data_IF_170516770239
#
_entry.id   IF_170516770239
#
_cell.length_a   1.000
_cell.length_b   1.000
_cell.length_c   1.000
_cell.angle_alpha   90.00
_cell.angle_beta   90.00
_cell.angle_gamma   90.00
#
_symmetry.space_group_name_H-M   'P 1'
#
loop_
_entity.id
_entity.type
_entity.pdbx_description
1 polymer ?
#
# COMPACT_ATOMS: atom_id res chain seq x y z
N UNK A 1 -20.11 4.52 -23.22
CA UNK A 1 -18.51 4.24 -22.33
C UNK A 1 -18.85 3.79 -21.47
N UNK A 2 -17.85 2.80 -20.82
CA UNK A 2 -18.33 2.05 -19.65
C UNK A 2 -17.24 2.71 -18.31
N UNK A 3 -18.35 2.73 -17.57
CA UNK A 3 -18.02 3.79 -16.54
C UNK A 3 -16.48 4.17 -15.78
N UNK A 4 -16.11 2.79 -15.95
CA UNK A 4 -14.68 2.07 -15.06
C UNK A 4 -13.72 2.75 -16.24
N UNK A 5 -14.10 3.64 -17.23
CA UNK A 5 -12.96 3.74 -18.38
C UNK A 5 -12.51 4.99 -17.65
N UNK A 6 -13.67 5.65 -17.44
CA UNK A 6 -13.68 7.17 -16.67
C UNK A 6 -13.22 7.42 -15.62
N UNK A 7 -13.54 6.31 -14.28
CA UNK A 7 -12.78 6.41 -13.18
C UNK A 7 -11.20 6.07 -13.18
N UNK A 8 -11.03 4.96 -13.91
CA UNK A 8 -9.28 4.85 -14.08
C UNK A 8 -8.84 6.37 -15.03
N UNK A 9 -9.24 6.97 -15.84
CA UNK A 9 -8.55 8.10 -16.47
C UNK A 9 -9.02 9.45 -15.18
N UNK A 10 -9.86 9.31 -14.32
CA UNK A 10 -10.24 10.04 -13.08
C UNK A 10 -9.21 9.88 -12.08
N UNK A 11 -8.70 8.71 -12.03
CA UNK A 11 -7.40 8.14 -11.02
C UNK A 11 -6.17 8.57 -11.43
N UNK A 12 -5.79 8.40 -12.83
CA UNK A 12 -4.49 8.53 -13.19
C UNK A 12 -4.13 10.06 -14.06
N UNK A 13 -5.47 10.49 -13.89
CA UNK A 13 -5.10 12.58 -13.78
C UNK A 13 -4.75 12.70 -12.68
N UNK A 14 -4.86 12.26 -11.68
CA UNK A 14 -4.71 12.97 -10.13
C UNK A 14 -3.28 12.70 -9.64
N UNK A 15 -2.82 11.46 -9.89
CA UNK A 15 -2.04 10.99 -9.63
C UNK A 15 -1.05 10.26 -10.24
N UNK A 16 0.47 10.10 -10.90
CA UNK A 16 1.23 9.59 -11.91
C UNK A 16 1.10 8.00 -11.20
N UNK A 17 1.59 7.01 -11.83
CA UNK A 17 1.93 5.50 -12.17
C UNK A 17 3.18 5.92 -11.03
N UNK A 18 3.80 4.79 -10.42
CA UNK A 18 4.90 4.45 -9.96
C UNK A 18 6.08 3.55 -11.02
N UNK A 19 5.62 3.71 -12.53
CA UNK A 19 6.51 3.29 -13.83
C UNK A 19 7.12 4.64 -13.81
N UNK A 20 6.87 5.66 -13.35
CA UNK A 20 7.12 7.34 -13.58
C UNK A 20 7.92 7.27 -12.26
N UNK A 21 8.21 6.65 -11.32
CA UNK A 21 9.30 7.21 -10.00
C UNK A 21 9.53 5.53 -10.07
N UNK A 22 11.08 5.69 -10.06
CA UNK A 22 11.73 4.05 -9.95
C UNK A 22 12.19 4.06 -8.38
N UNK A 23 12.33 5.12 -7.96
CA UNK A 23 12.46 5.04 -6.59
C UNK A 23 11.61 4.91 -5.58
N UNK A 24 10.36 4.97 -5.84
CA UNK A 24 8.57 4.50 -5.18
C UNK A 24 9.24 3.14 -5.03
N UNK A 25 9.42 2.33 -6.57
CA UNK A 25 9.16 0.86 -6.90
C UNK A 25 10.34 0.31 -6.16
N UNK A 26 11.44 0.81 -6.11
CA UNK A 26 12.32 0.02 -5.49
C UNK A 26 12.46 0.17 -3.79
N UNK A 27 11.64 1.15 -3.30
CA UNK A 27 12.06 1.71 -2.40
C UNK A 27 12.81 2.53 -1.10
N UNK A 28 12.62 4.06 -1.15
CA UNK A 28 13.72 5.02 -1.10
C UNK A 28 12.89 5.55 0.60
N UNK A 29 13.54 4.99 1.29
CA UNK A 29 13.59 5.18 2.78
C UNK A 29 14.75 6.62 3.31
N UNK A 30 14.05 7.29 3.91
CA UNK A 30 14.82 8.23 4.54
C UNK A 30 15.78 7.92 5.53
N UNK A 31 17.19 8.86 5.89
CA UNK A 31 17.91 8.20 6.66
C UNK A 31 17.41 8.89 8.11
N UNK A 32 16.12 8.68 8.81
CA UNK A 32 15.84 8.54 9.96
C UNK A 32 15.74 6.94 10.39
N UNK A 33 15.06 7.36 12.04
CA UNK A 33 15.27 5.88 12.97
C UNK A 33 13.88 5.24 11.97
N UNK A 34 12.68 6.33 12.29
CA UNK A 34 11.49 5.59 11.40
C UNK A 34 11.57 5.10 9.98
N UNK A 35 12.36 5.52 9.40
CA UNK A 35 13.15 5.01 7.88
C UNK A 35 13.61 3.84 8.11
N UNK A 36 14.46 3.57 8.71
CA UNK A 36 15.33 2.40 9.39
C UNK A 36 14.33 1.46 9.35
N UNK A 37 13.30 1.78 10.30
CA UNK A 37 12.47 0.76 10.41
C UNK A 37 11.11 0.65 9.78
N UNK A 38 11.03 1.44 8.66
CA UNK A 38 10.36 1.25 7.41
C UNK A 38 10.97 0.07 6.48
N UNK A 39 12.54 0.30 6.41
CA UNK A 39 13.03 -0.33 5.55
C UNK A 39 13.09 -1.71 6.24
N UNK A 40 12.99 -2.33 7.40
CA UNK A 40 13.06 -3.32 8.02
C UNK A 40 12.27 -3.96 7.60
N UNK A 41 10.96 -3.80 8.08
CA UNK A 41 9.41 -4.19 7.39
C UNK A 41 9.02 -3.91 6.17
N UNK A 42 9.82 -3.54 4.97
CA UNK A 42 9.26 -3.85 3.81
C UNK A 42 10.07 -4.96 3.37
N UNK A 43 11.82 -4.91 3.76
CA UNK A 43 11.84 -6.71 3.76
C UNK A 43 11.24 -7.22 4.12
N UNK A 44 10.59 -7.72 5.43
CA UNK A 44 10.02 -8.39 6.07
C UNK A 44 8.27 -8.90 5.18
N UNK A 45 7.89 -7.89 4.57
CA UNK A 45 6.81 -7.73 4.07
C UNK A 45 7.30 -8.43 2.50
N UNK A 46 8.52 -8.61 2.17
CA UNK A 46 8.88 -9.26 0.81
C UNK A 46 9.19 -10.75 1.26
N UNK A 47 9.87 -11.14 2.08
CA UNK A 47 9.88 -12.25 2.41
C UNK A 47 8.24 -13.11 2.15
N UNK A 48 7.20 -12.33 2.87
CA UNK A 48 5.72 -12.39 3.22
C UNK A 48 5.27 -12.56 1.81
N UNK A 49 5.79 -12.41 0.84
CA UNK A 49 5.14 -12.77 -0.54
C UNK A 49 4.70 -11.43 -0.92
N UNK A 50 5.03 -10.19 -0.55
CA UNK A 50 4.34 -9.14 -1.20
C UNK A 50 5.74 -8.08 -2.15
N UNK A 51 4.77 -7.92 -3.47
CA UNK A 51 5.74 -7.58 -4.49
C UNK A 51 5.69 -6.34 -4.75
N UNK A 52 6.78 -5.55 -5.45
CA UNK A 52 7.32 -4.51 -5.95
C UNK A 52 6.28 -4.21 -7.27
N UNK A 53 5.70 -3.33 -7.86
CA UNK A 53 4.64 -3.01 -8.70
C UNK A 53 4.93 -1.63 -9.39
N UNK A 54 5.28 -1.49 -10.35
CA UNK A 54 4.94 0.09 -11.26
C UNK A 54 4.00 0.16 -11.27
N UNK A 55 2.35 -0.85 -11.14
CA UNK A 55 1.20 -0.42 -11.49
C UNK A 55 0.16 0.50 -10.80
N UNK A 56 0.85 0.58 -9.20
CA UNK A 56 0.32 1.68 -8.21
C UNK A 56 0.66 2.87 -8.54
N UNK A 57 -0.45 3.77 -8.42
CA UNK A 57 -0.80 5.43 -8.04
C UNK A 57 0.81 5.64 -6.96
N UNK A 58 1.16 6.85 -7.67
CA UNK A 58 2.09 7.21 -6.58
C UNK A 58 1.71 8.12 -5.64
N UNK A 59 1.13 8.36 -4.60
CA UNK A 59 0.87 9.07 -3.62
C UNK A 59 1.74 10.39 -3.25
N UNK A 60 1.53 11.37 -2.41
CA UNK A 60 2.39 12.48 -2.11
C UNK A 60 3.30 11.86 -1.15
N UNK A 61 4.41 12.13 -1.13
CA UNK A 61 5.42 11.63 0.11
C UNK A 61 5.47 10.28 0.11
N UNK A 62 4.87 9.69 -0.94
CA UNK A 62 5.33 8.13 -1.03
C UNK A 62 6.21 7.88 -1.24
N UNK A 63 7.35 7.00 -0.52
CA UNK A 63 8.54 6.27 -0.11
C UNK A 63 8.83 5.27 -1.02
N UNK A 64 7.92 4.38 -0.62
CA UNK A 64 7.94 2.77 -1.41
C UNK A 64 6.61 2.48 -0.85
N UNK A 65 6.39 0.97 -1.98
CA UNK A 65 4.87 0.84 -2.36
C UNK A 65 4.89 -0.61 -2.56
N UNK A 66 4.46 -1.90 -1.55
CA UNK A 66 3.93 -3.20 -1.83
C UNK A 66 2.73 -3.56 -2.23
N UNK A 67 2.58 -4.36 -3.12
CA UNK A 67 1.34 -5.28 -3.01
C UNK A 67 0.87 -7.07 -2.61
N UNK A 68 0.37 -7.77 -2.61
CA UNK A 68 0.14 -9.13 -1.62
C UNK A 68 -1.67 -9.27 -2.56
N UNK A 69 -1.35 -9.88 -3.64
CA UNK A 69 -2.67 -10.76 -4.03
C UNK A 69 -3.36 -11.79 -2.52
N UNK A 70 -4.39 -11.88 -2.83
CA UNK A 70 -5.00 -12.36 -1.43
C UNK A 70 -6.12 -13.24 -1.99
N UNK A 71 -7.12 -14.10 -1.67
CA UNK A 71 -8.19 -15.53 -1.93
C UNK A 71 -9.37 -14.02 -2.12
N UNK A 72 -10.21 -13.93 -3.15
CA UNK A 72 -11.21 -13.10 -3.48
C UNK A 72 -11.89 -13.33 -1.79
N UNK A 73 -12.38 -12.29 -1.30
CA UNK A 73 -13.13 -12.07 -0.43
C UNK A 73 -14.95 -11.42 -0.66
N UNK A 74 -15.48 -11.96 0.11
CA UNK A 74 -17.17 -11.45 -0.28
C UNK A 74 -17.50 -10.32 -0.52
N UNK A 75 -16.72 -9.23 -0.46
CA UNK A 75 -16.26 -7.74 -0.53
C UNK A 75 -16.18 -7.70 -1.99
N UNK A 76 -15.54 -8.34 -2.69
CA UNK A 76 -14.88 -8.21 -3.72
C UNK A 76 -13.39 -7.76 -4.03
N UNK A 77 -13.19 -7.70 -2.79
CA UNK A 77 -11.42 -7.22 -1.80
C UNK A 77 -10.80 -8.92 -2.84
N UNK A 78 -9.36 -8.41 -3.05
CA UNK A 78 -8.27 -9.73 -3.65
C UNK A 78 -6.84 -9.01 -3.82
N UNK A 79 -6.42 -7.87 -3.61
CA UNK A 79 -5.32 -7.43 -3.25
C UNK A 79 -5.32 -6.27 -2.11
N UNK A 80 -4.25 -6.24 -0.95
CA UNK A 80 -3.23 -5.75 -0.18
C UNK A 80 -2.59 -4.76 -0.90
N UNK A 81 -2.97 -3.67 -0.61
CA UNK A 81 -1.44 -2.03 -0.89
C UNK A 81 -1.16 -2.01 0.41
N UNK A 82 0.07 -1.60 0.53
CA UNK A 82 0.86 -1.14 1.55
C UNK A 82 1.71 -0.33 0.81
N UNK A 83 1.73 0.96 1.23
CA UNK A 83 2.63 2.01 0.95
C UNK A 83 3.20 3.11 2.47
N UNK A 84 4.24 2.81 1.87
CA UNK A 84 5.18 3.96 3.22
C UNK A 84 5.86 5.48 2.31
N UNK A 85 5.52 6.15 3.72
CA UNK A 85 5.54 7.85 3.91
C UNK A 85 6.81 8.23 4.12
N UNK A 86 7.41 9.61 3.96
CA UNK A 86 8.78 10.40 3.99
C UNK A 86 8.51 10.58 5.30
N UNK A 87 7.09 10.80 6.03
CA UNK A 87 6.75 11.41 7.23
C UNK A 87 7.05 9.97 8.67
N UNK A 88 7.18 9.11 7.96
CA UNK A 88 7.00 7.69 8.75
C UNK A 88 6.18 6.90 9.09
N UNK A 89 5.26 6.96 8.34
CA UNK A 89 3.28 6.37 8.42
C UNK A 89 3.77 5.54 6.91
N UNK A 90 3.27 4.13 7.44
CA UNK A 90 3.07 2.75 6.78
C UNK A 90 1.68 2.81 6.86
N UNK A 91 1.37 2.86 5.81
CA UNK A 91 -0.37 2.71 5.47
C UNK A 91 -0.65 0.88 4.70
N UNK A 92 -1.82 0.73 5.10
CA UNK A 92 -2.63 -0.41 4.21
C UNK A 92 -3.92 -0.32 3.92
N UNK A 93 -4.37 -1.09 2.68
CA UNK A 93 -5.25 -0.54 2.15
C UNK A 93 -5.29 -2.44 1.67
N UNK A 94 -6.96 -2.71 2.07
CA UNK A 94 -7.67 -3.73 1.13
C UNK A 94 -8.45 -3.45 -0.55
N UNK A 95 -7.81 -3.42 -1.24
CA UNK A 95 -8.69 -3.06 -2.41
C UNK A 95 -9.49 -4.00 -3.32
N UNK A 96 -10.02 -3.80 -4.51
CA UNK A 96 -10.31 -4.85 -5.81
C UNK A 96 -9.30 -4.67 -6.56
N UNK A 97 -8.77 -6.34 -7.16
CA UNK A 97 -7.12 -6.19 -7.81
C UNK A 97 -7.44 -5.26 -9.16
N UNK A 98 -6.16 -4.78 -9.09
CA UNK A 98 -6.00 -4.08 -9.84
C UNK A 98 -6.16 -3.84 -11.90
N UNK A 99 -6.33 -5.25 -12.14
CA UNK A 99 -7.11 -5.90 -13.16
C UNK A 99 -8.55 -5.90 -13.76
N UNK A 100 -8.91 -5.77 -12.34
CA UNK A 100 -10.63 -5.21 -12.61
C UNK A 100 -11.53 -4.41 -13.25
N UNK A 101 -12.04 -4.65 -13.69
CA UNK A 101 -13.01 -3.37 -14.39
C UNK A 101 -13.08 -2.79 -12.88
N UNK A 102 -13.77 -3.34 -12.24
CA UNK A 102 -14.18 -2.34 -10.74
C UNK A 102 -12.87 -2.27 -10.02
N UNK A 103 -11.47 -2.09 -10.26
CA UNK A 103 -10.74 -1.46 -9.12
C UNK A 103 -11.03 -0.11 -8.45
N UNK A 104 -11.57 1.11 -9.41
CA UNK A 104 -11.97 2.15 -8.63
C UNK A 104 -12.87 2.83 -8.22
N UNK A 105 -14.07 1.52 -8.69
CA UNK A 105 -15.57 1.85 -8.25
C UNK A 105 -15.79 0.52 -7.15
N UNK A 106 -14.88 0.09 -6.96
CA UNK A 106 -15.16 -1.52 -5.75
C UNK A 106 -14.93 -1.19 -4.73
N UNK A 107 -15.01 -1.63 -3.64
CA UNK A 107 -14.98 -1.76 -2.07
C UNK A 107 -13.33 -1.32 -1.90
N UNK A 108 -13.21 -0.34 -1.01
CA UNK A 108 -12.12 -0.28 -0.49
C UNK A 108 -11.83 0.03 1.21
N UNK A 109 -11.12 -1.00 2.00
CA UNK A 109 -10.86 -1.02 3.43
C UNK A 109 -9.66 -0.32 3.64
N UNK A 110 -9.99 0.97 3.91
CA UNK A 110 -8.99 2.03 4.48
C UNK A 110 -8.15 1.50 5.76
N UNK A 111 -8.60 0.42 6.52
CA UNK A 111 -7.87 0.34 7.78
C UNK A 111 -7.59 -1.06 8.00
N UNK A 112 -6.10 -1.21 7.08
CA UNK A 112 -5.16 -2.26 7.13
C UNK A 112 -4.93 -2.38 8.02
N UNK A 113 -4.63 -1.49 9.06
CA UNK A 113 -3.75 -1.46 10.30
C UNK A 113 -3.24 -2.84 11.02
N UNK A 114 -4.51 -3.44 11.13
CA UNK A 114 -4.73 -4.85 11.61
C UNK A 114 -4.19 -6.17 10.77
N UNK A 115 -4.37 -5.81 9.89
CA UNK A 115 -3.64 -7.08 9.21
C UNK A 115 -2.36 -6.93 9.32
N UNK A 116 -1.63 -5.66 8.37
CA UNK A 116 -0.09 -5.59 9.13
C UNK A 116 0.30 -5.96 10.49
N UNK A 117 -0.57 -5.19 11.83
CA UNK A 117 -0.29 -6.06 13.30
C UNK A 117 0.31 -7.14 13.55
N UNK A 118 -1.35 -8.19 12.35
CA UNK A 118 -1.46 -9.24 12.22
C UNK A 118 0.31 -10.44 11.65
N UNK A 119 0.38 -9.61 10.58
CA UNK A 119 1.66 -10.08 9.79
C UNK A 119 2.63 -10.01 10.49
N UNK A 120 3.40 -8.54 10.79
CA UNK A 120 3.95 -8.40 12.04
C UNK A 120 4.35 -9.08 13.19
N UNK A 121 3.30 -9.66 14.18
CA UNK A 121 3.30 -9.97 15.55
C UNK A 121 3.19 -11.70 14.68
N UNK A 122 2.51 -12.23 14.02
CA UNK A 122 2.61 -13.60 13.84
C UNK A 122 3.12 -14.35 12.66
N UNK A 123 3.82 -13.76 11.53
CA UNK A 123 3.94 -13.82 10.77
C UNK A 123 5.75 -13.57 10.67
N UNK A 124 6.17 -12.47 11.16
CA UNK A 124 7.48 -11.81 10.94
C UNK A 124 8.60 -12.47 12.66
N UNK A 125 9.56 -12.86 12.24
CA UNK A 125 10.57 -13.46 13.00
C UNK A 125 11.40 -11.97 13.43
N UNK A 126 10.84 -11.54 14.10
CA UNK A 126 11.56 -9.96 14.50
C UNK A 126 11.64 -9.81 15.69
N UNK A 127 12.57 -9.51 16.52
CA UNK A 127 12.66 -9.37 18.19
C UNK A 127 11.47 -7.92 18.52
N UNK A 128 11.00 -8.23 19.75
CA UNK A 128 9.24 -7.54 20.38
C UNK A 128 9.54 -6.31 20.07
N UNK A 129 11.09 -5.64 20.45
CA UNK A 129 11.18 -4.25 20.32
C UNK A 129 11.10 -3.47 18.63
N UNK A 130 11.42 -4.87 17.91
CA UNK A 130 11.29 -4.00 16.64
C UNK A 130 9.97 -4.00 16.17
N UNK A 131 9.17 -5.15 16.73
CA UNK A 131 8.01 -5.23 16.10
C UNK A 131 7.84 -3.80 16.57
N UNK A 132 7.00 -3.77 18.01
CA UNK A 132 6.48 -2.32 18.68
C UNK A 132 6.96 -1.14 18.15
N UNK A 133 8.33 -0.74 17.58
CA UNK A 133 9.29 0.33 17.02
C UNK A 133 8.35 0.73 15.59
N UNK A 134 8.37 -0.35 14.70
CA UNK A 134 7.29 -0.67 13.37
C UNK A 134 5.73 -0.61 13.66
N UNK A 135 4.98 -1.06 14.59
CA UNK A 135 3.74 -1.01 14.96
C UNK A 135 3.23 0.35 15.05
N UNK A 136 3.99 0.88 15.79
CA UNK A 136 4.55 3.02 15.89
C UNK A 136 4.06 3.62 14.81
N UNK A 137 4.14 3.27 13.21
CA UNK A 137 4.50 3.80 12.18
C UNK A 137 3.06 3.65 11.52
N UNK A 138 2.04 2.47 11.76
CA UNK A 138 1.09 2.22 11.20
C UNK A 138 0.09 3.13 11.46
N UNK A 139 -0.21 3.55 10.33
CA UNK A 139 -1.31 4.94 10.30
C UNK A 139 -2.25 4.79 8.81
N UNK A 140 -3.00 5.94 8.83
CA UNK A 140 -4.06 5.84 7.77
C UNK A 140 -3.53 7.16 6.81
N UNK A 141 -3.43 7.25 5.33
CA UNK A 141 -3.15 8.12 4.61
C UNK A 141 -4.11 8.09 3.38
N UNK A 142 -5.35 8.67 3.40
CA UNK A 142 -6.82 8.64 2.56
C UNK A 142 -6.49 9.08 0.94
N UNK A 143 -5.15 9.26 0.85
CA UNK A 143 -5.02 9.48 -0.58
C UNK A 143 -6.06 8.43 -1.73
N UNK A 144 -6.84 7.68 -1.40
CA UNK A 144 -7.03 6.67 -2.41
C UNK A 144 -8.86 7.54 -2.81
N UNK A 145 -8.76 8.07 -1.94
CA UNK A 145 -10.21 8.40 -2.03
C UNK A 145 -10.48 9.42 -2.83
N UNK A 146 -8.99 10.54 -3.12
CA UNK A 146 -9.26 11.58 -3.88
C UNK A 146 -9.62 10.84 -5.66
N UNK A 147 -9.17 9.57 -5.68
CA UNK A 147 -9.01 9.02 -7.09
C UNK A 147 -10.78 8.31 -7.30
N UNK A 148 -11.46 8.53 -6.78
CA UNK A 148 -13.03 7.95 -7.36
C UNK A 148 -13.62 9.27 -7.52
N UNK A 149 -14.31 9.22 -8.61
CA UNK A 149 -15.01 10.02 -9.08
C UNK A 149 -16.71 10.74 -8.60
N UNK A 150 -16.96 11.74 -7.40
CA UNK A 150 -18.03 11.66 -6.96
C UNK A 150 -19.47 12.15 -7.55
#
# INVERSE_FOLDING_TARGET
>A
MREWALDLHYAVSRYPSALFFPKVVWGSFPKTEEGMYQEIFFKELQKNGFRRTVWQLVFPEQSAGLIKKIPLQEDGTNEYHVRFYSDGIIHCESEVHRFSPHHFSGVRHKDGTRVLEKILYEEMELHLTIKDKIRKLFGIKDYAEHCVRK
#
